data_IF_225278526953
#
_entry.id   IF_225278526953
#
_cell.length_a   1.000
_cell.length_b   1.000
_cell.length_c   1.000
_cell.angle_alpha   90.00
_cell.angle_beta   90.00
_cell.angle_gamma   90.00
#
_symmetry.space_group_name_H-M   'P 1'
#
loop_
_entity.id
_entity.type
_entity.pdbx_description
1 polymer ?
#
# COMPACT_ATOMS: atom_id res chain seq x y z
N UNK A 1 -18.30 -5.21 -12.66
CA UNK A 1 -17.14 -5.15 -11.53
C UNK A 1 -15.90 -4.75 -12.17
N UNK A 2 -15.23 -3.52 -11.37
CA UNK A 2 -14.14 -4.06 -11.49
C UNK A 2 -13.10 -4.74 -11.19
N UNK A 3 -12.39 -5.17 -11.90
CA UNK A 3 -11.17 -6.43 -11.19
C UNK A 3 -9.89 -6.05 -10.63
N UNK A 4 -10.26 -6.43 -9.45
CA UNK A 4 -8.81 -6.21 -8.24
C UNK A 4 -7.67 -7.10 -8.55
N UNK A 5 -6.44 -6.70 -8.33
CA UNK A 5 -5.50 -8.29 -8.09
C UNK A 5 -4.70 -7.80 -6.74
N UNK A 6 -4.51 -8.56 -6.00
CA UNK A 6 -3.88 -8.53 -5.14
C UNK A 6 -2.28 -8.23 -5.51
N UNK A 7 -1.53 -7.44 -4.48
CA UNK A 7 -0.39 -7.01 -4.69
C UNK A 7 0.02 -6.67 -3.32
N UNK A 8 1.46 -6.55 -2.99
CA UNK A 8 2.45 -6.63 -1.67
C UNK A 8 2.76 -4.71 -2.05
N UNK A 9 2.65 -4.36 -0.67
CA UNK A 9 2.41 -2.76 -0.88
C UNK A 9 3.54 -2.84 0.61
N UNK A 10 4.93 -2.47 0.10
CA UNK A 10 6.13 -2.35 1.09
C UNK A 10 6.30 -0.66 1.01
N UNK A 11 6.47 -0.93 2.78
CA UNK A 11 6.33 0.92 2.62
C UNK A 11 7.25 1.30 4.32
N UNK A 12 7.47 2.15 4.42
CA UNK A 12 7.76 2.80 5.75
C UNK A 12 6.99 3.21 6.82
N UNK A 13 6.47 2.26 7.84
CA UNK A 13 5.61 3.81 8.25
C UNK A 13 6.64 4.10 9.87
N UNK A 14 6.64 5.65 10.28
CA UNK A 14 7.12 5.77 10.72
C UNK A 14 8.86 5.59 11.00
N UNK A 15 9.25 5.48 9.75
CA UNK A 15 10.83 4.85 9.65
C UNK A 15 11.36 3.10 9.90
N UNK A 16 9.82 2.86 9.98
CA UNK A 16 10.08 1.04 10.44
C UNK A 16 9.35 0.83 8.97
N UNK A 17 10.60 -0.51 8.26
CA UNK A 17 10.06 -0.81 7.41
C UNK A 17 8.61 -2.23 7.45
N UNK A 18 7.20 -1.97 6.56
CA UNK A 18 6.19 -2.97 6.99
C UNK A 18 5.61 -3.34 5.59
N UNK A 19 5.31 -4.32 5.79
CA UNK A 19 4.41 -4.81 3.96
C UNK A 19 2.93 -4.99 4.10
N UNK A 20 1.87 -4.98 3.74
CA UNK A 20 0.81 -5.03 3.62
C UNK A 20 0.18 -5.09 2.20
N UNK A 21 -0.76 -6.50 2.39
CA UNK A 21 -2.04 -6.58 1.24
C UNK A 21 -2.63 -5.94 0.85
N UNK A 22 -3.23 -5.51 -0.65
CA UNK A 22 -3.99 -4.89 -0.59
C UNK A 22 -4.71 -5.73 -2.52
N UNK A 23 -5.64 -5.04 -2.29
CA UNK A 23 -6.54 -5.50 -3.56
C UNK A 23 -6.55 -4.38 -4.53
N UNK A 24 -5.83 -3.85 -5.07
CA UNK A 24 -5.64 -2.82 -6.33
C UNK A 24 -5.95 -3.21 -7.45
N UNK A 25 -6.70 -2.16 -8.61
CA UNK A 25 -6.95 -2.10 -10.03
C UNK A 25 -5.78 -1.92 -10.79
N UNK A 26 -5.22 -1.08 -10.49
CA UNK A 26 -3.99 -0.84 -11.35
C UNK A 26 -2.24 -0.99 -10.33
N UNK A 27 -2.46 -1.47 -9.26
CA UNK A 27 -1.21 -1.29 -8.29
C UNK A 27 -0.17 -0.35 -8.02
N UNK A 28 -0.58 0.88 -8.62
CA UNK A 28 -0.06 2.15 -8.55
C UNK A 28 0.48 2.16 -7.00
N UNK A 29 1.61 3.39 -6.70
CA UNK A 29 1.65 4.06 -5.82
C UNK A 29 0.20 4.61 -5.32
N UNK A 30 -0.28 5.26 -5.42
CA UNK A 30 -1.02 6.35 -5.29
C UNK A 30 -2.51 5.65 -4.69
N UNK A 31 -2.82 4.57 -5.54
CA UNK A 31 -3.89 3.37 -4.52
C UNK A 31 -3.49 3.10 -3.47
N UNK A 32 -2.07 2.45 -3.24
CA UNK A 32 -1.14 2.00 -2.08
C UNK A 32 -1.06 2.77 -1.44
N UNK A 33 -0.99 4.17 -1.27
CA UNK A 33 -0.72 4.98 -0.04
C UNK A 33 -2.51 5.30 0.28
N UNK A 34 -3.49 5.11 -0.61
CA UNK A 34 -4.97 5.64 -0.11
C UNK A 34 -5.11 3.96 0.56
N UNK A 35 -4.95 3.22 0.21
CA UNK A 35 -5.02 2.05 0.94
C UNK A 35 -4.20 1.96 2.53
N UNK A 36 -2.96 2.70 2.52
CA UNK A 36 -2.57 2.57 3.47
C UNK A 36 -2.79 3.80 4.41
N UNK A 37 -3.47 4.97 4.20
CA UNK A 37 -4.10 5.99 4.96
C UNK A 37 -4.92 5.51 5.52
N UNK A 38 -5.77 4.79 4.61
CA UNK A 38 -7.12 3.73 5.22
C UNK A 38 -6.92 3.22 6.09
N UNK A 39 -6.02 2.69 6.94
CA UNK A 39 -5.34 1.95 7.33
C UNK A 39 -4.86 2.36 8.57
N UNK A 40 -3.73 3.37 8.89
CA UNK A 40 -3.03 4.41 9.27
C UNK A 40 -3.56 5.25 9.75
N UNK A 41 -3.18 6.22 11.12
CA UNK A 41 -3.68 7.20 11.78
C UNK A 41 -3.19 8.44 10.98
N UNK A 42 -3.61 9.87 11.13
CA UNK A 42 -2.80 10.90 10.50
C UNK A 42 -1.71 11.07 11.32
N UNK A 43 -1.54 10.87 12.34
CA UNK A 43 0.08 10.56 13.38
C UNK A 43 0.77 10.05 12.86
N UNK A 44 0.23 8.82 12.01
CA UNK A 44 1.77 7.93 11.00
C UNK A 44 2.48 8.71 9.51
N UNK A 45 3.68 8.36 9.21
CA UNK A 45 4.61 9.38 8.75
C UNK A 45 4.85 7.52 7.82
N UNK A 46 3.61 7.68 6.68
CA UNK A 46 3.95 6.74 5.27
C UNK A 46 5.47 7.09 4.71
N UNK A 47 6.22 6.48 3.75
CA UNK A 47 7.29 6.44 3.11
C UNK A 47 7.53 5.76 2.52
N UNK A 48 8.64 5.70 1.48
CA UNK A 48 9.01 4.66 0.42
C UNK A 48 8.47 3.34 0.06
N UNK A 49 7.32 3.98 -0.34
CA UNK A 49 6.00 3.43 -0.56
C UNK A 49 6.09 2.42 -2.73
N UNK A 50 6.21 1.02 -2.06
CA UNK A 50 6.41 0.06 -3.48
C UNK A 50 5.79 -0.71 -3.43
N UNK A 51 5.02 -1.59 -4.77
CA UNK A 51 3.80 -1.90 -5.01
C UNK A 51 4.60 -2.66 -5.79
N UNK A 52 4.19 -4.05 -5.05
CA UNK A 52 4.64 -5.35 -6.15
C UNK A 52 4.01 -6.41 -6.49
N UNK A 53 3.23 -6.65 -7.48
CA UNK A 53 2.26 -8.22 -7.93
C UNK A 53 2.65 -9.47 -6.70
N UNK A 54 1.65 -9.72 -6.25
CA UNK A 54 2.13 -10.81 -5.35
C UNK A 54 1.83 -12.26 -6.85
N UNK A 55 2.99 -12.69 -7.17
CA UNK A 55 3.38 -14.09 -7.71
C UNK A 55 2.41 -14.91 -6.89
#
# INVERSE_FOLDING_TARGET
MAQTTKYVIKYKLNGERRFEFAQLEHGTAEEAKAALDAIHGQDDVISEISVSKAL
#
